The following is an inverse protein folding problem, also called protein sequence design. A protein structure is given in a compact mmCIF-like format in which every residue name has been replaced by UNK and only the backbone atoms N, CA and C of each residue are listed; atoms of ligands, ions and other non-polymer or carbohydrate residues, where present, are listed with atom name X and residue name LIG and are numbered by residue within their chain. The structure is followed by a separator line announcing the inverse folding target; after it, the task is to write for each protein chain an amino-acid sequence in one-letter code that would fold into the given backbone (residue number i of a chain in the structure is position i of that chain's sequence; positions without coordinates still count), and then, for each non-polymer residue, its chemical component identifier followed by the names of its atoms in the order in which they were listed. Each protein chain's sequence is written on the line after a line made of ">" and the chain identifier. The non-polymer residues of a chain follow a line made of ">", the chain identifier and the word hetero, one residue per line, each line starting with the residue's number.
data_IF_039978758353
#
_entry.id   IF_039978758353
#
_cell.length_a   1.000
_cell.length_b   1.000
_cell.length_c   1.000
_cell.angle_alpha   90.00
_cell.angle_beta   90.00
_cell.angle_gamma   90.00
#
_symmetry.space_group_name_H-M   'P 1'
#
loop_
_entity.id
_entity.type
_entity.pdbx_description
1 polymer ?
#
# COMPACT_ATOMS: atom_id res chain seq x y z
N UNK A 1 -22.60 30.52 -9.82
CA UNK A 1 -20.95 29.63 -9.98
C UNK A 1 -20.93 28.61 -8.79
N UNK A 2 -20.59 27.58 -8.79
CA UNK A 2 -20.39 26.06 -8.51
C UNK A 2 -19.14 26.15 -8.36
N UNK A 3 -18.12 25.91 -7.14
CA UNK A 3 -16.62 25.92 -6.96
C UNK A 3 -16.56 24.30 -7.85
N UNK A 4 -15.97 23.95 -8.98
CA UNK A 4 -15.63 23.05 -9.26
C UNK A 4 -14.54 22.42 -8.03
N UNK A 5 -15.64 20.77 -7.84
CA UNK A 5 -14.90 20.38 -7.05
C UNK A 5 -13.38 19.64 -7.56
N UNK A 6 -12.11 20.07 -6.49
CA UNK A 6 -11.17 19.50 -6.98
C UNK A 6 -11.53 17.72 -7.43
N UNK A 7 -10.73 17.14 -8.16
CA UNK A 7 -10.85 15.83 -8.40
C UNK A 7 -10.01 15.51 -7.17
N UNK A 8 -10.31 14.58 -6.01
CA UNK A 8 -9.77 14.32 -4.93
C UNK A 8 -8.27 13.05 -5.57
N UNK A 9 -7.43 13.54 -5.58
CA UNK A 9 -5.93 13.35 -5.91
C UNK A 9 -5.55 12.10 -5.00
N UNK A 10 -5.57 10.80 -5.57
CA UNK A 10 -5.00 9.37 -4.85
C UNK A 10 -4.04 10.36 -3.82
N UNK A 11 -3.81 9.42 -2.70
CA UNK A 11 -2.88 9.62 -1.63
C UNK A 11 -2.20 8.30 -1.27
N UNK A 12 -0.71 8.06 -1.78
CA UNK A 12 0.11 7.07 -2.03
C UNK A 12 1.13 6.72 -0.65
N UNK A 13 0.87 6.22 0.32
CA UNK A 13 1.62 6.13 1.53
C UNK A 13 1.89 4.90 2.18
N UNK A 14 3.62 4.86 1.11
CA UNK A 14 4.57 3.83 1.93
C UNK A 14 5.37 3.21 2.79
N UNK A 15 5.22 2.07 3.65
CA UNK A 15 5.55 2.17 4.85
C UNK A 15 6.69 0.72 4.60
N UNK A 16 7.71 1.68 5.29
CA UNK A 16 9.00 0.00 5.67
C UNK A 16 9.05 0.18 6.88
N UNK A 17 9.25 -1.36 7.71
CA UNK A 17 9.67 -1.38 8.76
C UNK A 17 11.02 -2.29 9.05
N UNK A 18 11.60 -2.47 7.42
CA UNK A 18 12.98 -3.25 7.42
C UNK A 18 13.02 -4.86 7.34
N UNK A 19 11.63 -5.40 8.11
CA UNK A 19 11.38 -6.79 8.03
C UNK A 19 11.43 -7.35 6.32
N UNK A 20 12.22 -8.60 6.67
CA UNK A 20 12.51 -9.45 5.52
C UNK A 20 11.71 -10.83 5.79
N UNK A 21 10.91 -10.57 6.93
CA UNK A 21 9.46 -11.64 6.52
C UNK A 21 8.51 -11.05 5.98
N UNK A 22 7.66 -11.75 5.31
CA UNK A 22 6.62 -11.43 4.64
C UNK A 22 5.21 -11.57 5.72
N UNK A 23 5.32 -12.45 6.55
CA UNK A 23 4.34 -12.77 7.00
C UNK A 23 3.69 -11.50 8.64
N UNK A 24 5.52 -10.76 8.97
CA UNK A 24 5.38 -9.37 9.59
C UNK A 24 4.96 -8.62 9.01
N UNK A 25 5.42 -8.27 7.86
CA UNK A 25 4.53 -7.49 7.41
C UNK A 25 3.23 -7.30 6.54
N UNK A 26 2.73 -8.31 6.76
CA UNK A 26 1.33 -8.73 6.61
C UNK A 26 0.28 -8.08 7.65
N UNK A 27 0.99 -8.79 8.79
CA UNK A 27 0.89 -8.55 10.41
C UNK A 27 0.66 -6.77 10.33
N UNK A 28 1.72 -6.26 9.81
CA UNK A 28 1.93 -4.73 10.32
C UNK A 28 1.04 -3.75 9.31
N UNK A 29 0.93 -4.57 8.06
CA UNK A 29 -0.13 -3.76 6.48
C UNK A 29 -1.44 -3.65 7.37
N UNK A 30 -2.15 -4.94 8.32
CA UNK A 30 -3.13 -4.83 8.62
C UNK A 30 -3.55 -4.32 9.69
N UNK A 31 -2.70 -3.85 10.56
CA UNK A 31 -2.07 -2.78 11.66
C UNK A 31 -2.05 -1.38 11.25
N UNK A 32 -1.58 -1.35 10.03
CA UNK A 32 -1.78 0.38 9.70
C UNK A 32 -3.09 0.71 8.54
N UNK A 33 -3.69 -0.49 8.07
CA UNK A 33 -4.98 -0.01 7.57
C UNK A 33 -5.75 0.55 8.89
N UNK A 34 -5.76 -0.08 9.83
CA UNK A 34 -6.60 -0.03 10.95
C UNK A 34 -6.32 1.78 11.64
N UNK A 35 -4.84 1.68 11.69
CA UNK A 35 -4.17 3.25 12.05
C UNK A 35 -5.21 4.28 11.05
N UNK A 36 -5.22 3.98 9.93
CA UNK A 36 -5.81 5.09 8.85
C UNK A 36 -7.24 5.40 8.82
N UNK A 37 -7.60 6.97 9.42
CA UNK A 37 -8.94 7.09 9.62
C UNK A 37 -9.61 7.14 8.20
N UNK A 38 -8.88 7.09 7.02
CA UNK A 38 -9.38 7.19 5.33
C UNK A 38 -9.47 5.90 5.29
N UNK A 39 -10.85 5.96 4.02
CA UNK A 39 -10.96 4.63 3.31
C UNK A 39 -9.96 4.39 2.33
N UNK A 40 -9.04 2.96 3.13
CA UNK A 40 -8.30 2.33 2.22
C UNK A 40 -8.84 1.58 0.57
N UNK A 41 -8.24 2.49 -0.39
CA UNK A 41 -8.55 2.13 -1.47
C UNK A 41 -7.59 0.52 -2.16
N UNK A 42 -6.86 0.47 -1.68
CA UNK A 42 -5.70 -0.52 -1.66
C UNK A 42 -4.73 -0.40 -1.09
N UNK A 43 -4.27 -1.80 -1.03
CA UNK A 43 -3.05 -2.53 -0.09
C UNK A 43 -2.10 -3.05 -0.83
N UNK A 44 -0.81 -2.54 -1.40
CA UNK A 44 0.32 -3.86 -1.64
C UNK A 44 1.50 -3.70 -1.03
N UNK A 45 1.82 -5.00 -1.00
CA UNK A 45 2.88 -5.48 -0.53
C UNK A 45 3.97 -5.22 -1.40
N UNK A 46 5.63 -4.84 -1.41
CA UNK A 46 6.28 -4.47 -2.28
C UNK A 46 7.97 -5.05 -1.84
N UNK A 47 8.57 -5.79 -2.94
CA UNK A 47 9.72 -5.98 -2.46
C UNK A 47 10.94 -4.65 -2.98
N UNK A 48 11.14 -4.45 -1.81
CA UNK A 48 12.17 -3.01 -2.36
C UNK A 48 13.79 -3.48 -2.09
N UNK A 49 14.75 -2.77 -2.53
CA UNK A 49 16.28 -3.18 -2.38
C UNK A 49 17.14 -2.14 -1.57
N UNK A 50 16.39 -1.14 -1.52
CA UNK A 50 17.12 0.10 -0.39
C UNK A 50 16.87 -0.18 0.84
N UNK A 51 17.96 -0.30 1.93
CA UNK A 51 19.32 -0.26 1.64
C UNK A 51 19.69 -1.77 1.57
N UNK A 52 18.98 -2.49 1.83
CA UNK A 52 18.69 -4.14 1.92
C UNK A 52 17.77 -4.85 0.88
N UNK A 53 17.87 -5.95 0.47
CA UNK A 53 16.18 -6.68 -0.05
C UNK A 53 15.57 -6.91 1.15
N UNK A 54 14.00 -6.41 1.12
CA UNK A 54 13.25 -6.85 2.31
C UNK A 54 11.70 -6.29 2.02
N UNK A 55 10.70 -6.57 3.13
CA UNK A 55 9.33 -6.01 1.99
C UNK A 55 9.10 -4.94 2.82
N UNK A 56 8.19 -4.20 1.89
CA UNK A 56 7.27 -2.81 2.31
C UNK A 56 6.18 -2.94 1.91
N UNK A 57 5.52 -1.91 2.10
CA UNK A 57 4.09 -2.25 1.69
C UNK A 57 3.58 -0.24 1.55
N UNK A 58 2.23 -0.34 0.56
CA UNK A 58 1.86 0.86 0.35
C UNK A 58 0.11 0.59 0.61
N UNK A 59 -0.09 1.98 0.93
CA UNK A 59 -1.96 2.61 1.24
C UNK A 59 -1.99 3.35 -0.18
N UNK A 60 -2.99 2.76 -0.75
CA UNK A 60 -3.78 3.98 -1.34
C UNK A 60 -4.89 4.23 -0.87
N UNK A 61 -5.11 5.61 -0.51
CA UNK A 61 -5.85 6.14 0.36
C UNK A 61 -7.34 7.29 -0.30
N UNK A 62 -8.42 7.63 -0.09
CA UNK A 62 -9.26 8.30 -0.51
C UNK A 62 -8.92 9.53 -0.04
N UNK A 63 -8.38 10.37 0.95
CA UNK A 63 -8.31 11.03 1.50
C UNK A 63 -6.34 11.14 1.92
N UNK A 64 -6.36 12.45 2.12
CA UNK A 64 -5.13 13.29 3.04
C UNK A 64 -4.34 12.34 4.14
N UNK A 65 -3.18 12.52 4.15
CA UNK A 65 -2.33 11.34 5.14
C UNK A 65 -1.45 12.26 5.47
N UNK A 66 -0.81 12.29 6.36
CA UNK A 66 0.47 12.84 7.21
C UNK A 66 1.34 11.35 7.56
N UNK A 67 2.28 11.68 6.82
CA UNK A 67 3.70 10.84 7.16
C UNK A 67 4.24 10.64 8.71
N UNK A 68 4.01 11.42 9.37
CA UNK A 68 4.30 12.08 10.62
C UNK A 68 3.01 11.33 11.57
N UNK A 69 1.97 11.46 11.54
CA UNK A 69 0.67 10.90 12.01
C UNK A 69 0.99 9.10 11.49
N UNK A 70 1.15 9.11 10.49
CA UNK A 70 0.86 7.52 10.67
C UNK A 70 2.12 7.06 11.00
N UNK A 71 3.13 7.50 11.39
CA UNK A 71 4.58 7.25 12.11
C UNK A 71 4.03 6.88 13.79
N UNK A 72 3.44 8.16 14.33
CA UNK A 72 3.17 7.48 15.32
C UNK A 72 2.24 6.07 15.89
N UNK A 73 1.69 5.57 15.10
CA UNK A 73 0.74 4.22 15.41
C UNK A 73 2.08 3.48 14.80
N UNK A 74 3.32 3.21 13.94
CA UNK A 74 4.09 2.50 14.08
C UNK A 74 5.34 2.14 14.61
N UNK A 75 5.95 1.21 14.85
CA UNK A 75 6.74 0.91 15.25
C UNK A 75 8.27 1.80 15.22
N UNK A 76 8.76 2.05 16.17
CA UNK A 76 9.75 3.60 16.01
C UNK A 76 10.88 3.45 15.12
N UNK A 77 11.50 2.27 14.66
CA UNK A 77 12.48 2.31 13.46
C UNK A 77 11.91 2.21 12.14
N UNK A 78 10.39 2.41 12.15
CA UNK A 78 9.58 2.95 11.03
C UNK A 78 10.04 4.01 9.61
N UNK A 79 9.93 3.37 8.62
CA UNK A 79 9.32 4.93 8.19
C UNK A 79 8.49 4.55 7.09
N UNK A 80 8.44 6.08 6.66
CA UNK A 80 7.05 6.36 6.24
C UNK A 80 7.36 7.46 4.91
N UNK A 81 6.52 7.28 3.69
CA UNK A 81 6.69 7.76 2.38
C UNK A 81 5.32 8.24 1.83
N UNK A 82 5.04 9.49 2.10
CA UNK A 82 3.32 9.90 1.47
C UNK A 82 4.07 10.78 0.09
N UNK A 83 3.12 10.42 -0.89
CA UNK A 83 2.79 10.84 -2.43
C UNK A 83 1.49 11.65 -2.63
N UNK A 84 1.60 12.72 -2.69
CA UNK A 84 0.33 13.49 -3.30
C UNK A 84 0.40 14.06 -3.97
N UNK A 85 -0.71 14.84 -4.58
CA UNK A 85 -0.73 15.68 -5.91
C UNK A 85 0.07 16.90 -5.56
N UNK A 86 0.29 17.17 -4.59
CA UNK A 86 1.51 18.06 -4.60
C UNK A 86 2.68 18.08 -4.12
N UNK A 87 2.93 16.74 -4.17
CA UNK A 87 4.45 16.43 -3.92
C UNK A 87 4.42 15.07 -3.14
N UNK A 88 5.94 15.06 -2.49
CA UNK A 88 5.98 13.95 -1.34
C UNK A 88 6.51 14.18 -0.19
N UNK A 89 6.21 13.51 1.22
CA UNK A 89 6.19 13.87 2.46
C UNK A 89 7.32 12.47 2.60
N UNK A 90 8.20 12.69 3.87
CA UNK A 90 8.93 11.36 4.68
C UNK A 90 8.73 11.69 6.15
N UNK A 91 8.48 10.52 6.65
CA UNK A 91 8.68 10.45 7.93
C UNK A 91 9.69 9.01 8.80
N UNK A 92 10.54 9.30 9.97
CA UNK A 92 11.17 7.96 10.31
C UNK A 92 12.66 7.56 10.04
N UNK A 93 13.12 6.71 9.96
CA UNK A 93 14.37 6.49 10.27
C UNK A 93 14.81 6.47 8.44
N UNK A 94 15.95 7.39 8.45
CA UNK A 94 16.78 7.76 6.73
C UNK A 94 16.48 6.30 5.87
N UNK A 95 17.07 5.11 6.53
CA UNK A 95 16.82 3.61 5.50
C UNK A 95 15.50 3.45 5.39
N UNK A 96 15.20 3.99 6.32
CA UNK A 96 13.36 3.17 5.96
C UNK A 96 12.65 3.97 5.35
N UNK A 97 12.25 4.88 5.21
CA UNK A 97 12.46 6.11 4.78
C UNK A 97 12.54 6.00 2.96
N UNK A 98 13.67 5.67 2.65
CA UNK A 98 14.10 4.99 0.94
C UNK A 98 13.32 4.09 0.82
N UNK A 99 13.45 2.86 1.70
CA UNK A 99 12.60 1.39 1.32
C UNK A 99 11.11 2.44 1.28
N UNK A 100 10.69 2.63 2.09
CA UNK A 100 9.17 3.13 1.45
C UNK A 100 8.91 4.27 0.47
N UNK A 101 9.80 4.71 0.05
CA UNK A 101 9.86 5.92 -1.15
C UNK A 101 9.90 5.09 -2.77
N UNK A 102 10.71 3.93 -2.56
CA UNK A 102 11.26 2.97 -3.14
C UNK A 102 9.69 2.25 -3.33
N UNK A 103 9.03 1.68 -2.45
CA UNK A 103 7.73 0.97 -2.54
C UNK A 103 6.23 1.96 -3.05
N UNK A 104 6.76 3.13 -3.31
CA UNK A 104 6.00 4.56 -3.63
C UNK A 104 5.92 4.28 -4.64
N UNK A 105 6.82 4.71 -5.39
CA UNK A 105 7.61 4.45 -7.05
C UNK A 105 7.22 3.06 -7.77
N UNK A 106 7.12 2.07 -6.87
CA UNK A 106 6.92 1.03 -7.47
C UNK A 106 5.14 1.14 -7.93
N UNK A 107 4.29 1.34 -6.84
CA UNK A 107 2.69 1.69 -7.00
C UNK A 107 2.75 2.55 -8.09
N UNK A 108 3.27 3.64 -8.02
CA UNK A 108 3.13 5.00 -9.31
C UNK A 108 3.30 4.07 -10.26
N UNK A 109 4.18 3.51 -10.92
CA UNK A 109 4.77 3.15 -11.97
C UNK A 109 4.00 1.85 -12.76
N UNK A 110 3.21 1.57 -11.75
CA UNK A 110 2.36 0.34 -11.86
C UNK A 110 2.99 -1.52 -12.59
N UNK A 111 3.89 -1.00 -11.63
CA UNK A 111 5.03 -1.85 -12.17
C UNK A 111 4.72 -3.64 -10.93
N UNK A 112 3.68 -3.94 -11.50
CA UNK A 112 3.07 -4.93 -10.96
C UNK A 112 3.41 -6.23 -11.78
N UNK A 113 3.09 -7.89 -11.62
CA UNK A 113 2.95 -8.78 -13.01
C UNK A 113 2.01 -8.96 -12.77
N UNK A 114 1.09 -8.71 -13.72
CA UNK A 114 -0.59 -9.24 -13.71
C UNK A 114 -0.68 -10.83 -14.12
N UNK A 115 -1.13 -11.91 -13.12
CA UNK A 115 -0.96 -13.10 -13.53
C UNK A 115 -2.90 -13.33 -14.22
N UNK A 116 -2.06 -13.50 -15.72
CA UNK A 116 -3.64 -13.32 -16.73
C UNK A 116 -4.34 -15.18 -15.96
N UNK A 117 -5.34 -15.46 -16.04
CA UNK A 117 -5.89 -16.62 -16.03
C UNK A 117 -7.19 -16.91 -17.00
N UNK A 118 -7.41 -18.33 -17.13
CA UNK A 118 -8.37 -18.47 -17.92
C UNK A 118 -9.64 -17.93 -17.53
N UNK A 119 -10.97 -17.21 -17.49
CA UNK A 119 -11.82 -16.90 -17.03
C UNK A 119 -11.55 -15.26 -16.59
N UNK A 120 -11.04 -15.11 -15.92
CA UNK A 120 -10.68 -13.40 -14.84
C UNK A 120 -11.41 -12.61 -16.07
N UNK A 121 -11.58 -12.51 -17.04
CA UNK A 121 -12.94 -11.29 -17.71
C UNK A 121 -14.30 -11.51 -17.17
N UNK A 122 -14.78 -12.64 -17.01
CA UNK A 122 -16.09 -13.08 -16.47
C UNK A 122 -16.30 -13.18 -15.02
N UNK A 123 -14.97 -12.33 -14.47
CA UNK A 123 -15.29 -12.20 -12.75
C UNK A 123 -16.16 -11.10 -12.31
N UNK A 124 -17.22 -10.97 -11.05
CA UNK A 124 -17.63 -10.06 -10.87
C UNK A 124 -16.79 -9.30 -10.18
N UNK A 125 -17.01 -8.09 -10.12
CA UNK A 125 -16.59 -6.96 -8.95
C UNK A 125 -16.65 -7.43 -7.33
N UNK A 126 -17.25 -8.18 -6.87
CA UNK A 126 -17.73 -8.35 -6.00
C UNK A 126 -17.73 -10.56 -6.14
N UNK A 127 -17.15 -10.79 -5.33
CA UNK A 127 -17.11 -12.52 -5.26
C UNK A 127 -17.38 -13.03 -3.71
N UNK A 128 -18.53 -13.86 -3.54
CA UNK A 128 -18.87 -14.70 -2.13
C UNK A 128 -17.45 -15.69 -2.08
N UNK A 129 -16.68 -15.74 -0.54
CA UNK A 129 -15.92 -16.26 -0.37
C UNK A 129 -15.91 -17.60 -0.66
N UNK A 130 -16.95 -18.03 -0.65
CA UNK A 130 -17.19 -20.01 -1.30
C UNK A 130 -17.14 -19.79 -2.66
N UNK A 131 -17.26 -19.02 -3.68
CA UNK A 131 -16.76 -18.52 -4.99
C UNK A 131 -15.68 -18.62 -5.44
N UNK A 132 -14.95 -18.09 -4.14
CA UNK A 132 -13.19 -17.94 -5.13
C UNK A 132 -12.44 -18.87 -5.22
N UNK A 133 -12.07 -20.00 -4.63
CA UNK A 133 -11.76 -20.82 -4.87
C UNK A 133 -12.07 -21.64 -6.45
N UNK A 134 -13.13 -21.61 -6.53
CA UNK A 134 -13.72 -22.62 -7.87
C UNK A 134 -14.07 -21.10 -8.64
N UNK A 135 -13.54 -20.06 -8.55
CA UNK A 135 -13.67 -19.19 -9.88
C UNK A 135 -12.05 -18.33 -10.58
N UNK A 136 -11.40 -18.87 -9.02
CA UNK A 136 -9.77 -17.62 -9.01
C UNK A 136 -8.54 -18.64 -9.55
N UNK A 137 -7.37 -18.41 -9.84
CA UNK A 137 -6.52 -18.97 -9.09
C UNK A 137 -5.74 -19.34 -8.02
N UNK A 138 -6.63 -19.00 -6.70
CA UNK A 138 -6.99 -19.13 -5.22
C UNK A 138 -6.97 -20.49 -5.24
N UNK A 139 -6.24 -21.38 -4.60
CA UNK A 139 -6.32 -22.69 -4.66
C UNK A 139 -6.62 -23.07 -2.72
N UNK A 140 -6.70 -22.12 -1.85
CA UNK A 140 -7.21 -21.90 -0.48
C UNK A 140 -7.59 -20.63 0.00
N UNK A 141 -8.28 -20.80 1.09
CA UNK A 141 -8.96 -19.39 1.34
C UNK A 141 -8.59 -19.12 3.38
#
# INVERSE_FOLDING_TARGET
>A
MRAAARSAGTWIAGIDLGSQDRDEVEAALRAAVELVAAPVLMACTHLVSTPDRHWAFTLELAAEVSARDLLVGLPSAAGVAVHSPSGSTGAGAPARRAGAQESVVQRVAGSGRVVLFQGQDSLPDTLPVDELCRRTAIDEV
#
